data_IF_480953970363
#
_entry.id   IF_480953970363
#
_cell.length_a   1.000
_cell.length_b   1.000
_cell.length_c   1.000
_cell.angle_alpha   90.00
_cell.angle_beta   90.00
_cell.angle_gamma   90.00
#
_symmetry.space_group_name_H-M   'P 1'
#
loop_
_entity.id
_entity.type
_entity.pdbx_description
1 polymer ?
#
# COMPACT_ATOMS: atom_id res chain seq x y z
N UNK A 1 2.84 -22.94 -1.09
CA UNK A 1 3.79 -21.80 -1.24
C UNK A 1 3.41 -21.10 -2.55
N UNK A 2 3.51 -19.87 -3.20
CA UNK A 2 4.09 -19.77 -4.21
C UNK A 2 5.62 -20.06 -4.70
N UNK A 3 5.79 -21.11 -5.44
CA UNK A 3 6.98 -21.38 -5.86
C UNK A 3 7.80 -20.45 -7.38
N UNK A 4 8.41 -19.54 -7.13
CA UNK A 4 8.90 -19.04 -8.05
C UNK A 4 9.93 -19.74 -8.95
N UNK A 5 9.80 -19.83 -10.99
CA UNK A 5 10.17 -20.45 -11.47
C UNK A 5 11.93 -20.36 -11.22
N UNK A 6 11.83 -18.85 -11.06
CA UNK A 6 13.37 -18.11 -10.61
C UNK A 6 13.61 -17.47 -9.26
N UNK A 7 13.74 -18.32 -8.42
CA UNK A 7 13.64 -17.63 -6.60
C UNK A 7 15.00 -16.59 -6.82
N UNK A 8 15.14 -15.36 -6.05
CA UNK A 8 15.79 -14.82 -5.87
C UNK A 8 17.09 -15.80 -5.09
N UNK A 9 18.62 -15.54 -5.17
CA UNK A 9 19.51 -16.34 -4.85
C UNK A 9 19.53 -15.37 -3.45
N UNK A 10 19.97 -16.40 -1.91
CA UNK A 10 19.81 -15.63 -1.06
C UNK A 10 20.15 -14.41 -0.77
N UNK A 11 21.91 -14.35 -0.75
CA UNK A 11 22.45 -12.57 -1.35
C UNK A 11 22.23 -12.32 -1.91
N UNK A 12 20.85 -12.16 -3.54
CA UNK A 12 20.50 -11.39 -3.88
C UNK A 12 19.22 -10.67 -3.14
N UNK A 13 18.67 -11.50 -2.11
CA UNK A 13 17.09 -11.08 -1.57
C UNK A 13 17.73 -10.30 -0.30
N UNK A 14 18.91 -10.64 0.13
CA UNK A 14 19.67 -9.63 1.10
C UNK A 14 19.43 -8.57 0.84
N UNK A 15 20.23 -8.41 -0.41
CA UNK A 15 20.74 -6.61 -1.39
C UNK A 15 19.47 -5.96 -1.47
N UNK A 16 18.15 -6.66 -1.65
CA UNK A 16 17.09 -6.58 -2.42
C UNK A 16 16.17 -5.89 -0.71
N UNK A 17 16.26 -6.75 0.77
CA UNK A 17 16.30 -5.90 1.52
C UNK A 17 16.94 -4.51 2.18
N UNK A 18 18.41 -4.66 2.03
CA UNK A 18 19.42 -3.71 2.47
C UNK A 18 18.84 -2.76 1.57
N UNK A 19 18.78 -2.87 0.62
CA UNK A 19 17.89 -1.38 -0.47
C UNK A 19 17.09 -0.88 0.16
N UNK A 20 15.80 -1.77 0.05
CA UNK A 20 14.55 -1.49 0.61
C UNK A 20 14.79 -0.80 2.25
N UNK A 21 15.43 -1.20 3.25
CA UNK A 21 15.98 -0.15 4.64
C UNK A 21 16.30 0.65 4.66
N UNK A 22 17.89 1.14 3.65
CA UNK A 22 18.26 2.31 3.09
C UNK A 22 17.08 3.07 2.28
N UNK A 23 16.34 3.17 1.80
CA UNK A 23 14.90 3.93 0.92
C UNK A 23 14.05 4.43 1.97
N UNK A 24 14.13 5.46 2.38
CA UNK A 24 13.79 6.62 3.21
C UNK A 24 13.24 7.79 2.16
N UNK A 25 11.89 7.52 2.06
CA UNK A 25 10.78 8.98 1.23
C UNK A 25 9.65 9.40 1.84
N UNK A 26 10.48 9.49 4.05
CA UNK A 26 9.11 10.11 4.27
C UNK A 26 8.63 11.54 4.10
N UNK A 27 9.96 12.28 3.45
CA UNK A 27 10.24 14.04 3.08
C UNK A 27 8.99 14.13 2.08
N UNK A 28 8.67 13.48 0.89
CA UNK A 28 8.10 12.96 -0.41
C UNK A 28 6.54 12.98 0.16
N UNK A 29 6.17 12.53 1.37
CA UNK A 29 4.52 12.20 1.80
C UNK A 29 4.26 13.49 1.32
N UNK A 30 3.94 14.58 1.73
CA UNK A 30 3.51 15.52 1.99
C UNK A 30 3.26 16.48 0.28
N UNK A 31 4.14 15.85 -0.27
CA UNK A 31 3.90 16.29 -2.00
C UNK A 31 2.95 15.28 -2.59
N UNK A 32 2.39 13.99 -2.39
CA UNK A 32 1.34 13.71 -2.98
C UNK A 32 0.27 14.28 -3.10
N UNK A 33 -0.10 14.64 -4.07
CA UNK A 33 -1.57 15.49 -4.43
C UNK A 33 -2.61 14.86 -4.39
N UNK A 34 -2.30 13.69 -5.46
CA UNK A 34 -3.32 12.78 -5.60
C UNK A 34 -4.28 12.00 -4.76
N UNK A 35 -5.35 11.73 -4.49
CA UNK A 35 -6.04 10.92 -4.01
C UNK A 35 -5.39 9.39 -3.50
N UNK A 36 -5.47 8.87 -2.89
CA UNK A 36 -4.56 7.82 -2.10
C UNK A 36 -5.13 7.58 -1.14
N UNK A 37 -5.31 6.06 -1.01
CA UNK A 37 -5.80 4.54 -0.60
C UNK A 37 -4.47 4.01 -0.27
N UNK A 38 -4.71 3.63 1.09
CA UNK A 38 -3.78 2.55 1.54
C UNK A 38 -4.64 1.33 2.14
N UNK A 39 -3.92 0.04 2.04
CA UNK A 39 -4.89 -1.12 2.39
C UNK A 39 -3.27 -2.07 3.18
N UNK A 40 -3.50 -1.99 4.29
CA UNK A 40 -2.93 -3.04 5.58
C UNK A 40 -3.51 -3.97 5.81
N UNK A 41 -2.49 -5.59 5.94
CA UNK A 41 -3.08 -6.24 7.07
C UNK A 41 -2.66 -6.56 8.18
N UNK A 42 -3.39 -6.62 9.30
CA UNK A 42 -3.36 -6.11 10.94
C UNK A 42 -2.29 -7.12 11.31
N UNK A 43 -1.78 -8.22 10.75
CA UNK A 43 -0.95 -8.96 11.22
C UNK A 43 0.34 -9.10 10.21
N UNK A 44 0.23 -8.08 9.53
CA UNK A 44 1.92 -7.64 8.60
C UNK A 44 2.91 -8.38 9.25
N UNK A 45 3.42 -9.29 9.43
CA UNK A 45 4.84 -9.48 9.90
C UNK A 45 6.24 -9.27 9.12
N UNK A 46 5.85 -8.24 8.22
CA UNK A 46 7.13 -7.87 7.55
C UNK A 46 6.98 -6.01 7.55
N UNK A 47 6.35 -5.77 7.30
CA UNK A 47 5.80 -4.01 7.49
C UNK A 47 5.02 -3.77 8.63
N UNK A 48 5.65 -3.51 9.76
CA UNK A 48 5.10 -2.68 10.91
C UNK A 48 4.22 -1.61 10.93
N UNK A 49 3.02 -1.81 11.60
CA UNK A 49 2.30 -1.04 11.50
C UNK A 49 2.38 0.42 11.37
N UNK A 50 3.35 0.79 12.44
CA UNK A 50 4.14 1.83 12.92
C UNK A 50 4.31 2.59 11.20
N UNK A 51 5.22 1.92 10.55
CA UNK A 51 5.13 2.65 9.05
C UNK A 51 3.89 2.66 8.27
N UNK A 52 2.98 1.83 8.62
CA UNK A 52 1.36 2.09 7.96
C UNK A 52 1.19 3.58 8.23
N UNK A 53 1.05 3.77 9.27
CA UNK A 53 0.69 4.64 10.30
C UNK A 53 1.57 5.73 9.65
N UNK A 54 2.80 5.79 9.87
CA UNK A 54 3.44 7.24 9.26
C UNK A 54 3.05 7.32 7.64
N UNK A 55 2.75 6.70 6.70
CA UNK A 55 2.67 6.55 5.65
C UNK A 55 0.59 7.67 5.31
N UNK A 56 0.20 6.62 6.07
CA UNK A 56 -1.42 7.88 6.34
C UNK A 56 -0.92 9.08 6.61
N UNK A 57 -0.05 8.66 7.57
CA UNK A 57 -0.43 10.44 8.27
C UNK A 57 0.54 11.23 7.42
N UNK A 58 1.27 11.13 6.50
CA UNK A 58 2.12 11.89 5.55
C UNK A 58 2.01 12.15 4.33
N UNK A 59 0.51 11.70 4.08
CA UNK A 59 -0.41 12.05 3.02
C UNK A 59 -1.32 12.42 3.38
N UNK A 60 -1.80 13.78 2.71
CA UNK A 60 -2.72 14.94 3.02
C UNK A 60 -3.95 13.70 2.68
N UNK A 61 -5.32 13.65 3.26
CA UNK A 61 -6.46 13.05 2.62
C UNK A 61 -6.29 11.63 2.21
N UNK A 62 -4.87 10.87 2.56
CA UNK A 62 -4.90 9.46 2.28
C UNK A 62 -6.23 8.72 3.58
N UNK A 63 -6.60 7.45 3.05
CA UNK A 63 -7.66 6.67 3.28
C UNK A 63 -6.87 5.62 3.71
N UNK A 64 -6.82 5.50 5.20
CA UNK A 64 -6.12 4.07 5.41
C UNK A 64 -7.00 2.85 5.91
N UNK A 65 -7.50 1.46 5.02
CA UNK A 65 -8.25 0.62 5.51
C UNK A 65 -7.52 -0.44 5.90
N UNK A 66 -7.66 -0.78 7.09
CA UNK A 66 -6.97 -2.10 7.78
C UNK A 66 -7.75 -3.49 7.41
N UNK A 67 -6.88 -4.33 7.05
CA UNK A 67 -7.69 -5.91 6.52
C UNK A 67 -7.29 -6.96 7.67
N UNK A 68 -8.21 -7.78 7.74
CA UNK A 68 -8.24 -9.15 8.40
C UNK A 68 -6.72 -10.35 8.19
N UNK A 69 -5.25 -9.53 7.93
CA UNK A 69 -4.31 -9.96 6.97
C UNK A 69 -3.06 -10.09 7.55
N UNK A 70 -2.03 -10.80 7.18
CA UNK A 70 -0.93 -10.74 7.04
C UNK A 70 -0.46 -10.03 6.12
N UNK A 71 0.93 -9.96 5.65
CA UNK A 71 1.62 -9.18 4.33
C UNK A 71 1.09 -9.97 2.63
N UNK A 72 0.86 -10.92 3.28
CA UNK A 72 -0.14 -11.86 2.16
C UNK A 72 -1.10 -11.53 1.97
N UNK A 73 -1.71 -10.99 2.67
CA UNK A 73 -3.31 -10.81 2.14
C UNK A 73 -3.70 -10.92 0.99
N UNK A 74 -3.51 -9.80 -0.07
CA UNK A 74 -4.10 -10.03 -0.96
C UNK A 74 -4.03 -11.26 -2.04
N UNK A 75 -2.98 -11.40 -1.75
CA UNK A 75 -2.43 -13.13 -2.83
C UNK A 75 -3.18 -14.11 -2.50
N UNK A 76 -3.74 -14.03 -0.94
CA UNK A 76 -4.62 -15.32 -0.57
C UNK A 76 -6.29 -15.07 -0.09
N UNK A 77 -6.44 -13.40 -0.13
CA UNK A 77 -8.00 -13.18 -0.25
C UNK A 77 -7.85 -11.59 -1.14
N UNK A 78 -8.19 -11.78 -2.33
CA UNK A 78 -7.75 -10.63 -3.36
C UNK A 78 -8.74 -9.38 -3.11
N UNK A 79 -9.76 -9.95 -2.21
CA UNK A 79 -11.26 -9.33 -2.38
C UNK A 79 -10.65 -7.73 -1.39
N UNK A 80 -9.94 -8.72 -0.53
CA UNK A 80 -9.52 -7.55 0.94
C UNK A 80 -9.09 -6.49 0.35
N UNK A 81 -8.27 -6.49 -1.04
CA UNK A 81 -7.50 -5.24 -1.95
C UNK A 81 -8.19 -4.84 -2.53
N UNK A 82 -9.35 -5.56 -3.03
CA UNK A 82 -10.32 -4.84 -4.90
C UNK A 82 -11.17 -4.70 -4.11
N UNK A 83 -11.61 -5.09 -3.50
CA UNK A 83 -13.22 -4.02 -2.95
C UNK A 83 -12.71 -2.61 -2.50
N UNK A 84 -12.04 -2.74 -1.19
CA UNK A 84 -11.72 -1.11 -1.38
C UNK A 84 -11.31 -0.02 -2.31
N UNK A 85 -10.47 -0.94 -3.05
CA UNK A 85 -9.91 -0.39 -4.61
C UNK A 85 -10.67 0.46 -5.05
N UNK A 86 -11.93 -1.00 -6.14
CA UNK A 86 -13.31 -0.52 -6.80
C UNK A 86 -13.66 0.59 -6.15
N UNK A 87 -14.31 0.39 -4.87
CA UNK A 87 -14.82 1.83 -3.81
C UNK A 87 -14.45 2.89 -3.88
N UNK A 88 -13.06 3.19 -3.68
CA UNK A 88 -12.17 4.49 -3.61
C UNK A 88 -11.91 4.84 -5.31
N UNK A 89 -11.59 4.09 -6.12
CA UNK A 89 -11.68 4.52 -7.65
C UNK A 89 -12.97 5.41 -8.16
N UNK A 90 -14.35 4.65 -7.64
CA UNK A 90 -15.43 5.24 -7.88
C UNK A 90 -15.66 6.54 -7.70
N UNK A 91 -15.29 6.52 -6.11
CA UNK A 91 -15.15 8.18 -5.40
C UNK A 91 -14.12 8.85 -5.77
N UNK A 92 -13.36 8.66 -6.40
CA UNK A 92 -12.31 9.44 -6.90
C UNK A 92 -12.57 9.95 -8.64
N UNK A 93 -13.83 9.04 -9.13
CA UNK A 93 -14.29 9.07 -10.41
C UNK A 93 -15.37 10.34 -10.15
N UNK A 94 -15.84 10.14 -9.65
CA UNK A 94 -17.05 10.88 -9.25
C UNK A 94 -17.03 12.28 -8.60
N UNK A 95 -15.63 12.39 -7.74
CA UNK A 95 -15.43 13.71 -7.38
C UNK A 95 -14.43 14.79 -8.53
N UNK A 96 -14.00 13.71 -9.69
CA UNK A 96 -13.04 14.66 -10.47
C UNK A 96 -14.61 15.31 -11.55
N UNK A 97 -15.36 14.45 -12.00
CA UNK A 97 -16.59 14.83 -12.80
C UNK A 97 -17.33 15.94 -12.16
N UNK A 98 -17.60 15.80 -10.91
CA UNK A 98 -18.13 17.09 -10.39
C UNK A 98 -17.02 18.44 -10.49
N UNK A 99 -15.81 18.45 -10.34
CA UNK A 99 -14.66 19.00 -10.96
C UNK A 99 -14.69 19.81 -12.01
N UNK A 100 -14.90 18.72 -12.86
CA UNK A 100 -14.71 19.52 -14.13
C UNK A 100 -16.34 20.21 -14.66
N UNK A 101 -17.13 20.04 -13.96
CA UNK A 101 -18.57 20.17 -14.08
C UNK A 101 -18.66 22.03 -13.79
N UNK A 102 -17.93 21.87 -12.73
CA UNK A 102 -17.73 23.52 -12.52
C UNK A 102 -17.11 24.70 -12.85
#
# INVERSE_FOLDING_TARGET
MFQQKYPPTPESFQRMKAAANQCDTRELLGRISAPTLIVNGTRDGIVPMKITRELSDGISGARLVLVNGDHLFSAKDPDLLIMPAREFLAEVDANTLKKRRA
#
